data_IF_810094110719
#
_entry.id   IF_810094110719
#
_cell.length_a   1.000
_cell.length_b   1.000
_cell.length_c   1.000
_cell.angle_alpha   90.00
_cell.angle_beta   90.00
_cell.angle_gamma   90.00
#
_symmetry.space_group_name_H-M   'P 1'
#
loop_
_entity.id
_entity.type
_entity.pdbx_description
1 polymer ?
#
# COMPACT_ATOMS: atom_id res chain seq x y z
N UNK A 1 1.50 2.40 -20.00
CA UNK A 1 0.51 2.81 -19.76
C UNK A 1 0.97 3.81 -18.26
N UNK A 2 1.36 5.25 -18.16
CA UNK A 2 1.91 5.91 -17.10
C UNK A 2 0.61 6.06 -15.61
N UNK A 3 1.50 5.07 -14.70
CA UNK A 3 0.34 5.04 -13.86
C UNK A 3 -0.01 6.08 -12.72
N UNK A 4 -1.69 6.41 -12.74
CA UNK A 4 -1.53 7.65 -12.12
C UNK A 4 -1.08 7.53 -10.43
N UNK A 5 -0.63 9.09 -10.54
CA UNK A 5 -0.11 8.95 -8.97
C UNK A 5 -0.98 9.80 -7.92
N UNK A 6 -1.75 8.78 -7.27
CA UNK A 6 -2.44 9.35 -6.41
C UNK A 6 -2.39 10.41 -5.30
N UNK A 7 -1.17 10.43 -4.89
CA UNK A 7 -0.60 11.18 -4.28
C UNK A 7 1.36 11.11 -3.95
N UNK A 8 1.10 12.63 -3.74
CA UNK A 8 2.29 12.88 -3.60
C UNK A 8 2.90 13.74 -2.66
N UNK A 9 4.02 13.61 -2.05
CA UNK A 9 4.35 14.43 -0.66
C UNK A 9 6.02 14.22 -0.42
N UNK A 10 6.36 15.56 0.17
CA UNK A 10 8.14 15.08 0.66
C UNK A 10 7.80 14.99 2.09
N UNK A 11 8.89 14.71 2.23
CA UNK A 11 9.34 14.79 4.20
C UNK A 11 9.61 16.10 4.43
N UNK A 12 8.79 16.07 5.12
CA UNK A 12 9.01 17.89 5.96
C UNK A 12 9.45 17.75 7.07
N UNK A 13 10.84 18.45 6.81
CA UNK A 13 11.31 18.70 8.60
C UNK A 13 10.64 20.05 9.24
N UNK A 14 9.82 19.62 10.42
CA UNK A 14 9.41 20.45 10.74
C UNK A 14 8.32 21.37 10.10
N UNK A 15 8.47 21.75 9.61
CA UNK A 15 7.27 23.27 8.43
C UNK A 15 8.08 22.81 6.95
N UNK A 16 9.86 23.10 7.06
CA UNK A 16 10.49 23.56 5.72
C UNK A 16 10.59 22.01 4.81
N UNK A 17 10.58 21.54 3.40
CA UNK A 17 10.87 20.59 2.56
C UNK A 17 12.26 20.80 2.34
N UNK A 18 13.04 20.28 3.47
CA UNK A 18 14.54 20.69 3.67
C UNK A 18 15.18 18.91 3.66
N UNK A 19 14.22 18.29 2.84
CA UNK A 19 14.68 16.57 2.88
C UNK A 19 14.19 16.15 0.88
N UNK A 20 15.40 15.42 0.39
CA UNK A 20 15.47 14.94 -0.75
C UNK A 20 14.74 13.66 -0.88
N UNK A 21 13.83 13.16 0.19
CA UNK A 21 12.91 11.94 -0.03
C UNK A 21 11.25 12.21 -0.30
N UNK A 22 11.24 11.97 -1.28
CA UNK A 22 9.78 12.16 -2.08
C UNK A 22 9.00 10.95 -1.64
N UNK A 23 7.86 10.61 -1.39
CA UNK A 23 6.64 9.63 -1.70
C UNK A 23 5.73 9.98 -2.80
N UNK A 24 6.04 8.75 -3.38
CA UNK A 24 4.69 8.80 -4.40
C UNK A 24 3.92 7.78 -3.91
N UNK A 25 2.72 8.15 -4.36
CA UNK A 25 1.82 6.62 -4.14
C UNK A 25 0.80 6.54 -5.18
N UNK A 26 0.85 5.24 -5.93
CA UNK A 26 -0.04 5.10 -7.18
C UNK A 26 -1.45 3.89 -6.42
N UNK A 27 -2.17 3.57 -7.28
CA UNK A 27 -2.98 2.44 -7.63
C UNK A 27 -2.39 1.08 -6.66
N UNK A 28 -1.46 0.71 -6.74
CA UNK A 28 -0.76 -0.53 -6.66
C UNK A 28 0.78 -0.05 -6.24
N UNK A 29 0.93 0.60 -6.46
CA UNK A 29 2.56 0.98 -5.52
C UNK A 29 3.09 1.60 -4.89
N UNK A 30 3.70 1.67 -3.99
CA UNK A 30 4.13 3.33 -2.90
C UNK A 30 5.84 3.38 -3.49
N UNK A 31 6.46 3.93 -3.85
CA UNK A 31 7.29 4.73 -4.67
C UNK A 31 8.18 5.34 -3.72
N UNK A 32 8.99 5.34 -3.31
CA UNK A 32 10.14 6.27 -2.13
C UNK A 32 11.42 6.09 -2.66
N UNK A 33 11.49 7.79 -3.21
CA UNK A 33 13.28 8.24 -3.72
C UNK A 33 13.73 8.72 -2.95
N UNK A 34 14.87 8.49 -2.44
CA UNK A 34 15.53 8.81 -1.24
C UNK A 34 16.97 9.50 -1.73
N UNK A 35 17.75 10.74 -1.67
CA UNK A 35 18.87 11.04 -2.14
C UNK A 35 19.06 12.11 -2.08
N UNK A 36 20.65 12.60 -1.59
CA UNK A 36 21.18 13.75 -2.29
C UNK A 36 22.38 13.95 -3.35
N UNK A 37 23.05 12.92 -2.61
CA UNK A 37 24.56 12.48 -3.82
C UNK A 37 24.34 11.23 -4.70
N UNK A 38 23.78 10.07 -3.39
CA UNK A 38 23.05 8.77 -3.95
C UNK A 38 21.78 8.72 -4.37
N UNK A 39 21.12 8.40 -4.91
CA UNK A 39 19.43 8.36 -5.24
C UNK A 39 19.10 7.00 -5.13
N UNK A 40 18.21 6.62 -3.96
CA UNK A 40 17.96 4.93 -4.03
C UNK A 40 16.51 4.90 -4.16
N UNK A 41 15.93 4.28 -5.07
CA UNK A 41 14.49 4.16 -5.47
C UNK A 41 13.96 3.10 -4.99
N UNK A 42 13.23 2.63 -3.91
CA UNK A 42 12.32 1.86 -3.26
C UNK A 42 10.85 1.63 -3.66
N UNK A 43 10.69 0.51 -4.58
CA UNK A 43 9.43 0.14 -4.96
C UNK A 43 8.91 -0.47 -3.84
N UNK A 44 7.49 -0.31 -3.25
CA UNK A 44 6.70 -1.43 -2.42
C UNK A 44 5.48 -1.43 -3.01
N UNK A 45 5.24 -3.06 -3.40
CA UNK A 45 3.58 -3.44 -3.56
C UNK A 45 2.62 -3.12 -2.65
N UNK A 46 1.47 -2.49 -3.01
CA UNK A 46 0.60 -2.40 -1.91
C UNK A 46 -0.22 -3.44 -0.99
N UNK A 47 -0.23 -4.36 -2.28
CA UNK A 47 -0.64 -6.00 -1.32
C UNK A 47 0.03 -6.74 -0.58
N UNK A 48 1.46 -5.88 -0.53
CA UNK A 48 2.57 -7.08 0.51
C UNK A 48 2.87 -6.02 1.90
N UNK A 49 1.67 -4.77 2.09
CA UNK A 49 1.63 -4.24 3.27
C UNK A 49 0.07 -4.97 3.99
N UNK A 50 1.15 -5.61 5.27
CA UNK A 50 -0.15 -6.35 6.04
C UNK A 50 -0.75 -5.12 7.13
N UNK A 51 0.27 -4.33 7.55
CA UNK A 51 -0.34 -3.21 8.94
C UNK A 51 0.07 -2.03 8.25
N UNK A 52 -0.54 -1.10 9.32
CA UNK A 52 -0.50 0.69 8.69
C UNK A 52 -0.28 1.10 9.94
N UNK A 53 0.64 1.30 10.89
CA UNK A 53 0.60 1.97 12.66
C UNK A 53 0.63 3.85 12.04
N UNK A 54 0.55 4.63 12.88
CA UNK A 54 0.33 5.89 12.51
C UNK A 54 1.19 6.44 14.31
N UNK A 55 2.40 7.05 14.33
CA UNK A 55 2.98 7.61 15.37
C UNK A 55 3.07 8.80 15.15
N UNK A 56 2.16 9.30 16.27
CA UNK A 56 2.24 11.04 16.64
C UNK A 56 3.32 11.91 18.44
N UNK A 57 4.33 11.73 17.72
CA UNK A 57 4.91 12.70 19.24
C UNK A 57 3.96 13.69 19.55
N UNK A 58 4.35 14.46 20.60
CA UNK A 58 4.13 16.07 20.84
C UNK A 58 4.10 17.31 19.83
N UNK A 59 5.47 17.11 19.49
CA UNK A 59 6.19 18.28 18.44
C UNK A 59 5.20 17.90 17.07
N UNK A 60 4.84 16.33 16.94
CA UNK A 60 4.11 16.22 15.36
C UNK A 60 2.64 16.80 15.84
N UNK A 61 1.94 16.43 17.01
CA UNK A 61 0.27 17.00 17.35
C UNK A 61 0.15 18.48 17.18
N UNK A 62 1.34 19.38 17.83
CA UNK A 62 1.49 21.01 17.51
C UNK A 62 1.35 21.22 16.06
N UNK A 63 2.41 20.52 15.61
CA UNK A 63 2.71 20.67 13.96
C UNK A 63 1.49 20.12 12.52
N UNK A 64 0.80 19.27 13.01
CA UNK A 64 -0.24 18.80 12.28
C UNK A 64 0.70 17.66 11.51
N UNK A 65 1.58 17.60 12.01
CA UNK A 65 2.50 15.81 11.01
C UNK A 65 2.30 14.99 11.64
N UNK A 66 2.52 13.90 11.16
CA UNK A 66 3.13 12.43 12.49
C UNK A 66 3.83 11.42 11.36
N UNK A 67 4.32 10.57 11.77
CA UNK A 67 5.00 9.42 10.91
C UNK A 67 4.18 7.99 11.04
N UNK A 68 4.08 7.69 9.66
CA UNK A 68 3.29 6.57 9.43
C UNK A 68 4.14 5.56 8.94
N UNK A 69 4.01 4.15 9.79
CA UNK A 69 4.81 2.74 9.66
C UNK A 69 4.08 1.92 8.74
N UNK A 70 4.79 1.72 7.38
CA UNK A 70 4.09 0.55 7.36
C UNK A 70 4.97 -0.67 6.98
N UNK A 71 3.97 -1.81 7.94
CA UNK A 71 4.65 -3.10 8.50
C UNK A 71 4.44 -3.96 7.10
N UNK A 72 5.27 -4.78 5.90
CA UNK A 72 5.34 -5.54 4.83
C UNK A 72 5.61 -6.90 6.01
N UNK A 73 5.59 -8.03 4.76
CA UNK A 73 5.23 -9.09 4.82
C UNK A 73 6.75 -9.41 4.27
N UNK A 74 7.89 -8.83 3.94
CA UNK A 74 8.52 -9.03 3.26
C UNK A 74 10.20 -9.20 4.39
N UNK A 75 11.01 -10.21 4.04
CA UNK A 75 11.98 -10.82 5.20
C UNK A 75 12.98 -9.57 5.47
N UNK A 76 13.34 -9.08 3.98
CA UNK A 76 14.51 -7.81 3.48
C UNK A 76 14.49 -6.36 4.30
N UNK A 77 13.23 -6.31 4.02
CA UNK A 77 12.49 -4.61 4.87
C UNK A 77 11.25 -4.43 5.37
N UNK A 78 11.33 -5.22 6.68
CA UNK A 78 9.94 -5.21 7.08
C UNK A 78 9.51 -4.48 7.56
N UNK A 79 9.89 -3.23 7.67
CA UNK A 79 8.83 -1.73 8.02
C UNK A 79 9.74 -0.65 7.15
N UNK A 80 8.48 0.40 6.80
CA UNK A 80 9.04 1.30 5.80
C UNK A 80 8.36 2.50 6.95
N UNK A 81 8.96 3.39 6.97
CA UNK A 81 8.68 5.00 7.61
C UNK A 81 8.36 5.83 7.03
N UNK A 82 7.67 6.63 6.68
CA UNK A 82 6.80 8.07 6.31
C UNK A 82 6.86 9.02 7.04
N UNK A 83 8.49 9.65 6.84
CA UNK A 83 8.23 10.75 8.66
C UNK A 83 7.75 12.19 7.89
N UNK A 84 7.41 12.40 9.25
CA UNK A 84 6.72 13.93 9.21
C UNK A 84 5.85 14.40 7.77
N UNK A 85 4.81 13.66 7.15
CA UNK A 85 3.78 13.32 6.65
C UNK A 85 2.54 14.36 7.25
N UNK A 86 2.27 15.09 6.78
CA UNK A 86 1.25 16.07 7.06
C UNK A 86 -0.08 15.40 7.02
N UNK A 87 -0.97 16.14 7.82
CA UNK A 87 -2.47 15.25 7.71
C UNK A 87 -2.58 13.75 8.07
N UNK A 88 -1.61 13.27 8.79
CA UNK A 88 -0.83 11.92 8.69
C UNK A 88 -2.57 10.79 9.09
N UNK A 89 -3.25 11.52 9.74
CA UNK A 89 -4.80 10.39 9.40
C UNK A 89 -5.06 10.69 8.49
N UNK A 90 -5.87 11.21 7.91
CA UNK A 90 -6.01 11.30 6.58
C UNK A 90 -5.09 10.66 5.59
N UNK A 91 -3.89 10.57 5.34
CA UNK A 91 -3.11 9.88 4.35
C UNK A 91 -3.17 8.69 4.90
N UNK A 92 -3.02 8.23 6.23
CA UNK A 92 -2.92 6.84 6.86
C UNK A 92 -4.26 6.02 6.34
N UNK A 93 -5.31 7.11 6.29
CA UNK A 93 -7.08 5.97 6.16
C UNK A 93 -7.14 6.01 4.58
N UNK A 94 -6.16 7.11 4.33
CA UNK A 94 -6.11 7.10 2.35
C UNK A 94 -5.20 5.79 1.88
N UNK A 95 -3.87 4.88 2.56
CA UNK A 95 -3.46 4.28 2.11
C UNK A 95 -3.76 2.88 2.23
N UNK A 96 -4.90 2.83 3.83
CA UNK A 96 -5.56 1.57 4.17
C UNK A 96 -6.13 0.94 2.67
N UNK A 97 -7.36 2.28 2.64
CA UNK A 97 -7.93 2.37 1.20
C UNK A 97 -7.64 1.68 0.06
N UNK A 98 -6.71 2.33 -0.63
CA UNK A 98 -5.66 2.00 -1.41
C UNK A 98 -5.19 0.46 -1.18
N UNK A 99 -4.70 -0.39 -0.36
CA UNK A 99 -4.45 -1.34 0.50
C UNK A 99 -5.12 -2.27 0.15
N UNK A 100 -6.83 -2.30 0.44
CA UNK A 100 -7.24 -2.63 0.62
C UNK A 100 -8.16 -3.11 -0.80
N UNK A 101 -7.88 -1.77 -1.49
CA UNK A 101 -8.68 -2.39 -2.92
C UNK A 101 -7.23 -3.09 -3.78
N UNK A 102 -6.21 -2.66 -3.62
CA UNK A 102 -4.85 -3.31 -4.34
C UNK A 102 -5.29 -5.27 -3.94
N UNK A 103 -5.38 -5.55 -2.67
CA UNK A 103 -5.93 -6.47 -2.22
C UNK A 103 -7.11 -7.62 -3.03
N UNK A 104 -8.01 -6.38 -3.11
CA UNK A 104 -9.37 -7.01 -4.15
C UNK A 104 -9.30 -7.56 -5.27
N UNK A 105 -8.65 -6.61 -6.20
CA UNK A 105 -7.54 -6.55 -7.57
C UNK A 105 -6.79 -7.98 -7.53
N UNK A 106 -5.69 -7.92 -6.61
CA UNK A 106 -5.79 -9.04 -6.60
C UNK A 106 -6.23 -10.44 -6.59
N UNK A 107 -6.90 -10.77 -5.18
CA UNK A 107 -8.03 -11.91 -5.48
C UNK A 107 -8.75 -11.69 -6.40
N UNK A 108 -8.71 -11.02 -7.02
CA UNK A 108 -10.15 -11.26 -7.85
C UNK A 108 -9.21 -11.77 -9.65
N UNK A 109 -7.40 -11.71 -9.38
CA UNK A 109 -7.10 -11.90 -10.68
C UNK A 109 -6.51 -13.43 -10.65
N UNK A 110 -6.69 -13.83 -9.25
CA UNK A 110 -6.09 -15.17 -8.47
C UNK A 110 -7.70 -16.23 -8.69
N UNK A 111 -8.53 -15.40 -8.17
CA UNK A 111 -9.97 -16.19 -8.68
C UNK A 111 -10.25 -16.66 -10.30
N UNK A 112 -10.35 -15.36 -10.95
CA UNK A 112 -9.95 -15.89 -12.31
C UNK A 112 -8.85 -16.33 -13.01
N UNK A 113 -7.86 -16.68 -12.83
CA UNK A 113 -6.83 -17.49 -13.04
C UNK A 113 -7.06 -19.05 -12.41
N UNK A 114 -7.56 -19.23 -11.09
CA UNK A 114 -7.32 -20.40 -10.64
C UNK A 114 -8.77 -21.18 -10.55
N UNK A 115 -9.66 -20.74 -10.80
CA UNK A 115 -11.11 -21.25 -11.13
C UNK A 115 -11.48 -21.51 -12.56
N UNK A 116 -10.91 -21.29 -13.21
CA UNK A 116 -11.32 -21.92 -14.69
C UNK A 116 -11.16 -22.89 -15.04
N UNK A 117 -10.64 -24.45 -14.43
CA UNK A 117 -10.04 -25.39 -14.21
C UNK A 117 -10.63 -26.29 -13.01
N UNK A 118 -11.83 -26.00 -12.04
CA UNK A 118 -12.32 -26.45 -11.84
C UNK A 118 -13.84 -26.27 -12.70
N UNK A 119 -13.91 -27.20 -13.48
CA UNK A 119 -15.71 -27.67 -14.65
C UNK A 119 -16.23 -27.78 -13.08
N UNK A 120 -17.09 -27.19 -12.19
CA UNK A 120 -18.46 -27.44 -11.58
C UNK A 120 -19.14 -27.84 -13.02
N UNK A 121 -18.87 -28.67 -13.65
CA UNK A 121 -19.64 -29.50 -14.46
C UNK A 121 -20.97 -29.76 -13.10
N UNK A 122 -22.35 -29.60 -13.77
CA UNK A 122 -23.42 -29.61 -12.83
C UNK A 122 -24.01 -31.05 -14.22
N UNK A 123 -23.78 -32.25 -14.54
CA UNK A 123 -24.06 -32.77 -15.91
C UNK A 123 -25.63 -33.10 -15.58
N UNK A 124 -26.27 -33.07 -14.37
CA UNK A 124 -27.66 -33.56 -13.78
C UNK A 124 -28.22 -32.43 -13.62
N UNK A 125 -28.01 -31.10 -13.55
CA UNK A 125 -28.94 -29.69 -13.39
C UNK A 125 -29.25 -29.88 -12.15
N UNK A 126 -28.73 -30.47 -10.78
CA UNK A 126 -29.62 -30.50 -9.77
C UNK A 126 -29.35 -29.48 -9.11
N UNK A 127 -28.41 -28.33 -9.45
CA UNK A 127 -27.67 -27.24 -8.20
C UNK A 127 -26.63 -27.61 -7.68
N UNK A 128 -26.07 -28.59 -7.45
CA UNK A 128 -24.74 -29.41 -6.13
C UNK A 128 -24.27 -29.46 -7.51
N UNK A 129 -23.07 -29.19 -7.46
CA UNK A 129 -21.51 -29.60 -8.39
C UNK A 129 -21.52 -31.07 -7.51
N UNK A 130 -21.11 -32.03 -8.94
CA UNK A 130 -20.96 -33.35 -8.88
C UNK A 130 -19.84 -33.60 -7.92
N UNK A 131 -18.65 -32.70 -7.99
CA UNK A 131 -17.77 -33.37 -6.95
C UNK A 131 -17.70 -33.23 -5.78
N UNK A 132 -18.95 -32.85 -5.20
CA UNK A 132 -19.50 -32.98 -4.02
C UNK A 132 -20.76 -34.02 -3.67
N UNK A 133 -20.94 -35.11 -4.75
CA UNK A 133 -21.94 -35.87 -4.45
C UNK A 133 -20.57 -37.59 -4.35
#
# INVERSE_FOLDING_TARGET
MAEQVIWQDKKHFMWFPWSFTRYKLTENRLLIEVGFINTHYDETQLYRIRDIKLKRNLKHKIFGTGDIQLITAEQTQPTIILKNIKLSYDVKEMISKLVEESRKRNLVREVSGGLSGFDFEDADSDGIPDVFQ
#
